data_IF_463629257822
#
_entry.id   IF_463629257822
#
_cell.length_a   1.000
_cell.length_b   1.000
_cell.length_c   1.000
_cell.angle_alpha   90.00
_cell.angle_beta   90.00
_cell.angle_gamma   90.00
#
_symmetry.space_group_name_H-M   'P 1'
#
loop_
_entity.id
_entity.type
_entity.pdbx_description
1 polymer ?
#
# COMPACT_ATOMS: atom_id res chain seq x y z
N UNK A 1 -19.32 0.13 66.06
CA UNK A 1 -20.37 -1.38 65.82
C UNK A 1 -21.31 -0.82 65.17
N UNK A 2 -21.47 -1.86 63.94
CA UNK A 2 -22.85 -2.52 63.14
C UNK A 2 -23.01 -1.41 62.16
N UNK A 3 -22.67 -2.20 61.06
CA UNK A 3 -23.67 -2.14 59.52
C UNK A 3 -24.39 -1.30 59.39
N UNK A 4 -24.93 -1.24 58.01
CA UNK A 4 -25.72 -1.02 56.76
C UNK A 4 -25.52 -0.43 55.76
N UNK A 5 -24.42 -1.09 54.67
CA UNK A 5 -25.61 -1.56 53.78
C UNK A 5 -26.47 -0.88 53.02
N UNK A 6 -26.26 -0.41 52.26
CA UNK A 6 -27.50 0.00 51.32
C UNK A 6 -26.51 0.27 49.36
N UNK A 7 -26.63 -0.95 48.72
CA UNK A 7 -25.83 -0.82 47.15
C UNK A 7 -27.30 -0.06 46.50
N UNK A 8 -26.81 0.90 45.76
CA UNK A 8 -26.77 1.05 44.20
C UNK A 8 -26.38 1.44 43.24
N UNK A 9 -25.07 0.67 43.01
CA UNK A 9 -24.32 1.12 41.50
C UNK A 9 -25.06 0.81 40.56
N UNK A 10 -25.23 1.46 39.70
CA UNK A 10 -25.91 1.40 38.62
C UNK A 10 -24.99 1.20 37.64
N UNK A 11 -24.70 0.39 37.51
CA UNK A 11 -23.61 0.11 36.42
C UNK A 11 -24.73 0.18 35.25
N UNK A 12 -24.83 1.62 34.18
CA UNK A 12 -24.79 1.08 33.00
C UNK A 12 -24.00 0.26 32.35
N UNK A 13 -24.98 -0.85 31.42
CA UNK A 13 -23.37 -1.73 30.87
C UNK A 13 -23.02 -1.06 29.57
N UNK A 14 -21.97 -1.00 29.72
CA UNK A 14 -20.71 -0.92 28.37
C UNK A 14 -21.34 -1.68 27.15
N UNK A 15 -22.34 -1.34 25.99
CA UNK A 15 -22.20 -1.81 24.98
C UNK A 15 -20.69 -1.84 24.03
N UNK A 16 -19.78 -2.39 23.77
CA UNK A 16 -18.73 -2.86 23.43
C UNK A 16 -18.85 -3.90 22.47
N UNK A 17 -19.71 -4.04 21.20
CA UNK A 17 -19.97 -4.23 20.40
C UNK A 17 -19.78 -3.63 19.16
N UNK A 18 -19.50 -2.61 18.85
CA UNK A 18 -20.47 -1.89 17.82
C UNK A 18 -18.91 -1.52 17.21
N UNK A 19 -17.39 -1.50 17.83
CA UNK A 19 -16.75 -0.83 17.13
C UNK A 19 -15.12 -1.70 16.40
N UNK A 20 -15.42 -3.17 17.23
CA UNK A 20 -14.96 -4.47 16.56
C UNK A 20 -15.49 -4.84 14.95
N UNK A 21 -16.63 -4.12 14.64
CA UNK A 21 -17.26 -4.76 13.64
C UNK A 21 -16.77 -3.54 12.52
N UNK A 22 -16.82 -1.86 13.00
CA UNK A 22 -16.15 -1.25 12.30
C UNK A 22 -14.69 -1.08 11.91
N UNK A 23 -13.37 -1.16 13.16
CA UNK A 23 -12.20 -2.03 12.78
C UNK A 23 -11.73 -2.67 11.90
N UNK A 24 -12.72 -3.73 11.70
CA UNK A 24 -13.01 -5.36 10.29
C UNK A 24 -12.91 -4.66 9.80
N UNK A 25 -14.21 -3.89 9.65
CA UNK A 25 -14.55 -3.70 8.02
C UNK A 25 -13.51 -2.70 7.45
N UNK A 26 -12.35 -1.44 8.35
CA UNK A 26 -11.69 -0.73 7.22
C UNK A 26 -10.33 -1.17 7.54
N UNK A 27 -9.72 -2.09 8.55
CA UNK A 27 -8.79 -3.15 7.42
C UNK A 27 -9.07 -3.92 6.34
N UNK A 28 -10.33 -4.83 6.07
CA UNK A 28 -10.68 -5.29 5.15
C UNK A 28 -10.26 -4.70 4.17
N UNK A 29 -10.48 -2.73 3.76
CA UNK A 29 -10.80 -2.10 2.71
C UNK A 29 -9.34 -1.46 2.76
N UNK A 30 -8.80 -1.08 3.44
CA UNK A 30 -7.24 -1.04 3.51
C UNK A 30 -6.92 -2.33 3.10
N UNK A 31 -6.90 -3.27 3.22
CA UNK A 31 -5.92 -4.51 2.36
C UNK A 31 -6.57 -5.00 1.04
N UNK A 32 -7.96 -4.65 0.57
CA UNK A 32 -8.21 -4.31 -0.75
C UNK A 32 -7.38 -3.22 -1.50
N UNK A 33 -7.53 -2.15 -1.46
CA UNK A 33 -6.95 -1.13 -1.27
C UNK A 33 -5.44 -1.35 -2.20
N UNK A 34 -4.99 -1.55 -0.72
CA UNK A 34 -3.20 -2.01 -1.63
C UNK A 34 -3.20 -3.15 -2.41
N UNK A 35 -3.75 -4.28 -2.47
CA UNK A 35 -4.03 -5.71 -3.53
C UNK A 35 -4.05 -4.47 -4.75
N UNK A 36 -5.09 -3.80 -4.94
CA UNK A 36 -5.35 -3.11 -6.11
C UNK A 36 -4.28 -2.35 -6.71
N UNK A 37 -3.85 -1.77 -6.14
CA UNK A 37 -2.42 -0.97 -6.16
C UNK A 37 -1.40 -1.39 -6.18
N UNK A 38 -0.50 -2.73 -5.50
CA UNK A 38 0.38 -3.44 -5.58
C UNK A 38 0.01 -4.00 -6.88
N UNK A 39 -0.90 -4.38 -7.41
CA UNK A 39 -1.25 -5.69 -9.03
C UNK A 39 -1.13 -4.35 -9.87
N UNK A 40 -1.53 -2.91 -10.03
CA UNK A 40 -1.13 -2.38 -10.83
C UNK A 40 0.24 -2.08 -11.88
N UNK A 41 1.54 -2.45 -10.27
CA UNK A 41 2.65 -2.40 -10.30
C UNK A 41 3.34 -3.95 -10.58
N UNK A 42 2.80 -4.78 -10.48
CA UNK A 42 3.08 -6.12 -10.72
C UNK A 42 3.76 -6.73 -9.20
N UNK A 43 2.98 -5.70 -8.53
CA UNK A 43 3.63 -5.90 -6.89
C UNK A 43 3.00 -7.01 -5.96
N UNK A 44 3.56 -7.22 -4.76
CA UNK A 44 2.79 -7.82 -3.63
C UNK A 44 2.10 -6.63 -2.70
N UNK A 45 0.93 -6.85 -2.06
CA UNK A 45 0.48 -6.50 -1.06
C UNK A 45 1.51 -5.70 -0.36
N UNK A 46 2.84 -6.63 0.42
CA UNK A 46 3.23 -6.22 1.42
C UNK A 46 4.64 -5.47 0.71
N UNK A 47 4.90 -5.98 -0.38
CA UNK A 47 5.95 -4.78 -1.43
C UNK A 47 5.09 -3.41 -1.60
N UNK A 48 4.13 -3.29 -1.85
CA UNK A 48 3.48 -2.25 -1.70
C UNK A 48 3.61 -1.77 -0.67
N UNK A 49 2.59 -2.04 0.58
CA UNK A 49 2.48 -1.43 1.72
C UNK A 49 4.28 -1.09 2.30
N UNK A 50 5.41 -2.03 1.63
CA UNK A 50 6.44 -1.33 2.33
C UNK A 50 7.22 -0.20 0.97
N UNK A 51 6.28 0.59 0.61
CA UNK A 51 6.65 1.24 -0.33
C UNK A 51 6.14 2.28 0.49
N UNK A 52 5.04 2.44 0.45
CA UNK A 52 3.88 3.16 1.35
C UNK A 52 4.88 4.20 2.47
N UNK A 53 5.10 2.67 3.28
CA UNK A 53 6.39 3.04 4.60
C UNK A 53 7.60 3.90 4.27
N UNK A 54 8.12 3.61 3.19
CA UNK A 54 9.45 4.02 2.40
C UNK A 54 9.26 5.83 2.30
N UNK A 55 7.96 5.76 1.54
CA UNK A 55 7.19 7.18 1.24
C UNK A 55 6.84 8.05 2.21
N UNK A 56 6.66 7.73 3.93
CA UNK A 56 6.34 8.53 4.67
C UNK A 56 7.89 8.90 5.42
N UNK A 57 8.95 8.60 5.01
CA UNK A 57 10.34 8.51 5.43
C UNK A 57 11.12 9.81 4.84
N UNK A 58 12.07 9.72 4.85
CA UNK A 58 13.26 10.72 4.49
C UNK A 58 13.23 10.75 3.17
N UNK A 59 12.64 9.32 2.29
CA UNK A 59 12.90 8.82 0.81
C UNK A 59 11.35 9.34 0.27
N UNK A 60 10.65 9.64 0.70
CA UNK A 60 9.14 9.93 0.23
C UNK A 60 9.60 11.90 -0.31
N UNK A 61 10.67 12.59 1.06
CA UNK A 61 10.66 13.92 0.59
C UNK A 61 11.75 14.01 -0.36
N UNK A 62 12.82 12.87 -0.96
CA UNK A 62 13.92 13.14 -1.76
C UNK A 62 13.18 13.08 -2.87
N UNK A 63 12.23 12.29 -3.01
CA UNK A 63 11.88 11.28 -4.13
C UNK A 63 10.38 11.10 -4.69
N UNK A 64 10.02 12.96 -4.61
CA UNK A 64 8.76 13.22 -5.25
C UNK A 64 7.89 12.80 -6.49
N UNK A 65 7.44 12.29 -6.82
CA UNK A 65 6.93 11.02 -7.81
C UNK A 65 8.01 9.74 -8.69
N UNK A 66 8.51 9.49 -7.83
CA UNK A 66 9.31 8.05 -8.30
C UNK A 66 8.45 6.94 -8.10
N UNK A 67 8.57 5.74 -9.01
CA UNK A 67 7.74 4.33 -8.85
C UNK A 67 7.56 3.96 -7.92
N UNK A 68 7.19 3.02 -7.75
CA UNK A 68 7.02 2.23 -6.27
C UNK A 68 8.29 1.14 -6.89
N UNK A 69 8.33 0.72 -8.04
CA UNK A 69 9.36 -0.26 -8.47
C UNK A 69 10.70 0.17 -8.35
N UNK A 70 10.88 1.69 -9.07
CA UNK A 70 12.34 2.43 -8.82
C UNK A 70 12.60 2.32 -7.27
N UNK A 71 11.40 3.29 -6.38
CA UNK A 71 11.71 3.06 -4.59
C UNK A 71 12.29 1.70 -4.73
N UNK A 72 11.27 0.87 -4.87
CA UNK A 72 11.81 -0.74 -3.49
C UNK A 72 13.12 -0.95 -4.27
N UNK A 73 13.31 -0.81 -5.60
CA UNK A 73 14.56 -1.49 -6.01
C UNK A 73 15.91 -0.56 -5.89
N UNK A 74 15.88 0.47 -5.49
CA UNK A 74 17.04 1.43 -5.05
C UNK A 74 16.92 1.36 -3.39
N UNK A 75 15.83 0.86 -2.65
CA UNK A 75 16.04 0.14 -0.96
C UNK A 75 15.74 -0.91 -0.77
N UNK A 76 16.34 -1.65 -2.39
CA UNK A 76 15.99 -3.48 -2.01
C UNK A 76 16.89 -3.83 -1.26
N UNK A 77 16.90 -4.83 -0.19
CA UNK A 77 17.37 -5.62 1.00
C UNK A 77 18.76 -6.66 0.77
N UNK A 78 18.65 -7.34 -0.67
CA UNK A 78 19.08 -8.02 -1.72
C UNK A 78 19.11 -7.55 -2.85
N UNK A 79 20.65 -8.23 -3.72
CA UNK A 79 20.57 -8.12 -4.97
C UNK A 79 19.73 -8.87 -6.14
N UNK A 80 19.31 -9.95 -5.12
CA UNK A 80 17.97 -10.47 -5.97
C UNK A 80 16.97 -10.01 -5.76
N UNK A 81 15.99 -9.45 -4.68
CA UNK A 81 15.29 -8.30 -4.87
C UNK A 81 15.36 -7.25 -6.08
N UNK A 82 16.38 -6.57 -5.68
CA UNK A 82 16.76 -5.70 -6.52
C UNK A 82 16.91 -6.05 -7.88
N UNK A 83 17.23 -7.05 -8.75
CA UNK A 83 17.22 -8.01 -9.80
C UNK A 83 16.09 -8.13 -10.68
N UNK A 84 15.06 -8.66 -9.46
CA UNK A 84 13.74 -9.23 -9.96
C UNK A 84 12.86 -8.16 -10.14
N UNK A 85 12.95 -6.73 -9.06
CA UNK A 85 12.23 -5.35 -9.44
C UNK A 85 12.78 -4.78 -10.48
N UNK A 86 14.00 -5.08 -11.01
CA UNK A 86 14.47 -4.31 -12.17
C UNK A 86 13.71 -5.03 -13.21
N UNK A 87 13.63 -6.07 -13.72
CA UNK A 87 12.84 -7.28 -14.83
C UNK A 87 11.70 -6.51 -14.68
N UNK A 88 10.94 -6.27 -13.87
CA UNK A 88 9.48 -5.98 -13.59
C UNK A 88 9.90 -4.50 -14.16
N UNK A 89 10.26 -3.84 -13.62
CA UNK A 89 10.28 -2.30 -14.00
C UNK A 89 10.59 -2.19 -15.68
N UNK A 90 11.61 -2.88 -16.36
CA UNK A 90 12.10 -3.30 -17.78
C UNK A 90 11.20 -3.83 -18.72
N UNK A 91 10.05 -4.56 -18.07
CA UNK A 91 8.75 -5.13 -18.70
C UNK A 91 7.75 -3.81 -19.23
N UNK A 92 7.63 -2.93 -18.02
CA UNK A 92 6.82 -1.92 -17.95
C UNK A 92 7.30 -0.76 -18.79
N UNK A 93 8.78 -0.67 -19.14
CA UNK A 93 9.19 0.42 -20.11
C UNK A 93 8.86 0.14 -21.45
N UNK A 94 9.04 -1.08 -21.51
CA UNK A 94 9.24 -1.61 -23.00
C UNK A 94 7.70 -1.50 -23.23
N UNK A 95 6.72 -2.30 -22.84
CA UNK A 95 5.57 -2.24 -23.15
C UNK A 95 5.05 -0.50 -23.06
N UNK A 96 5.52 0.27 -22.62
CA UNK A 96 5.25 2.18 -22.44
C UNK A 96 5.92 3.05 -23.99
N UNK A 97 7.54 1.64 -24.28
CA UNK A 97 8.01 2.64 -25.90
C UNK A 97 7.22 1.76 -26.49
N UNK A 98 6.80 0.09 -26.60
CA UNK A 98 6.32 -0.39 -27.96
C UNK A 98 4.77 0.74 -28.12
N UNK A 99 4.10 1.44 -27.16
CA UNK A 99 3.01 1.91 -27.43
C UNK A 99 3.39 3.36 -28.12
N UNK A 100 4.42 4.01 -27.45
CA UNK A 100 4.74 5.15 -28.01
C UNK A 100 5.43 5.11 -29.11
N UNK A 101 6.20 3.95 -29.76
CA UNK A 101 6.69 3.95 -31.11
C UNK A 101 5.08 3.54 -32.04
N UNK A 102 4.41 2.94 -31.63
CA UNK A 102 2.81 2.57 -32.88
C UNK A 102 2.28 3.82 -32.63
N UNK A 103 2.36 4.97 -32.04
CA UNK A 103 1.84 6.22 -31.92
C UNK A 103 2.72 7.54 -33.33
N UNK A 104 3.98 6.90 -33.00
CA UNK A 104 4.97 7.51 -33.56
C UNK A 104 4.99 7.46 -35.00
N UNK A 105 4.72 5.96 -35.40
CA UNK A 105 4.22 5.75 -37.01
C UNK A 105 2.97 6.20 -37.34
N UNK A 106 2.00 6.37 -36.36
CA UNK A 106 0.99 7.11 -37.21
C UNK A 106 1.22 8.51 -37.94
N UNK A 107 1.75 9.24 -36.47
CA UNK A 107 2.59 10.16 -36.49
C UNK A 107 3.09 10.53 -38.34
N UNK A 108 4.29 9.86 -38.21
CA UNK A 108 5.50 9.65 -39.73
C UNK A 108 4.31 9.30 -40.80
N UNK A 109 2.98 8.73 -40.58
CA UNK A 109 2.16 8.27 -42.01
C UNK A 109 1.46 9.66 -42.21
N UNK A 110 1.18 10.63 -41.86
CA UNK A 110 0.24 11.89 -41.84
C UNK A 110 0.93 12.81 -42.86
#
# INVERSE_FOLDING_TARGET
MSDDSAADSHTVCFRGADWQIEAGKSAKSQTQSLQYEAQEWGLSAEEYARFEALMKGWRGIQSLGLDPLTTLGIEARSDEERCRLAEKWVQQEFAWAEKELAFQREVDAA
#
